data_IF_900725724202
#
_entry.id   IF_900725724202
#
_cell.length_a   1.000
_cell.length_b   1.000
_cell.length_c   1.000
_cell.angle_alpha   90.00
_cell.angle_beta   90.00
_cell.angle_gamma   90.00
#
_symmetry.space_group_name_H-M   'P 1'
#
loop_
_entity.id
_entity.type
_entity.pdbx_description
1 polymer ?
#
# COMPACT_ATOMS: atom_id res chain seq x y z
N UNK A 1 4.90 25.83 -31.26
CA UNK A 1 5.63 24.81 -29.84
C UNK A 1 4.75 23.57 -29.87
N UNK A 2 6.19 22.50 -29.52
CA UNK A 2 5.87 21.33 -29.02
C UNK A 2 4.38 21.04 -27.91
N UNK A 3 2.92 20.40 -28.18
CA UNK A 3 2.06 20.07 -27.04
C UNK A 3 2.87 19.39 -25.62
N UNK A 4 2.96 19.69 -24.68
CA UNK A 4 3.75 19.01 -23.22
C UNK A 4 2.90 18.18 -23.39
N UNK A 5 3.78 16.44 -23.24
CA UNK A 5 3.59 15.72 -23.33
C UNK A 5 3.01 15.34 -21.68
N UNK A 6 1.64 14.45 -21.53
CA UNK A 6 1.36 14.48 -20.48
C UNK A 6 1.01 12.68 -20.17
N UNK A 7 2.03 12.57 -18.65
CA UNK A 7 1.29 11.02 -18.44
C UNK A 7 0.92 10.53 -17.35
N UNK A 8 -0.04 9.92 -17.44
CA UNK A 8 -1.28 9.53 -16.13
C UNK A 8 -0.81 8.04 -15.91
N UNK A 9 0.04 8.15 -14.59
CA UNK A 9 -0.08 6.58 -13.46
C UNK A 9 -1.07 6.74 -12.70
N UNK A 10 -2.21 6.12 -12.93
CA UNK A 10 -3.37 5.78 -12.16
C UNK A 10 -2.96 4.67 -11.11
N UNK A 11 -3.83 4.71 -9.65
CA UNK A 11 -3.41 3.82 -8.93
C UNK A 11 -4.47 3.56 -7.72
N UNK A 12 -4.76 2.37 -7.59
CA UNK A 12 -5.58 1.74 -6.63
C UNK A 12 -5.38 0.45 -5.38
N UNK A 13 -5.43 1.38 -4.14
CA UNK A 13 -5.20 0.50 -3.30
C UNK A 13 -6.20 -0.50 -2.99
N UNK A 14 -6.27 -1.70 -2.67
CA UNK A 14 -6.83 -2.66 -1.96
C UNK A 14 -6.53 -2.69 -0.77
N UNK A 15 -7.71 -2.99 0.31
CA UNK A 15 -7.30 -3.58 1.66
C UNK A 15 -8.78 -3.40 2.70
N UNK A 16 -7.96 -5.11 3.33
CA UNK A 16 -8.69 -4.93 4.45
C UNK A 16 -8.50 -5.40 5.85
N UNK A 17 -8.71 -4.76 6.93
CA UNK A 17 -8.38 -5.28 8.24
C UNK A 17 -7.97 -7.24 8.40
N UNK A 18 -7.45 -7.44 9.31
CA UNK A 18 -7.66 -8.93 9.42
C UNK A 18 -8.45 -9.65 10.10
N UNK A 19 -9.66 -10.48 9.06
CA UNK A 19 -10.30 -10.86 9.40
C UNK A 19 -11.52 -9.94 8.64
N UNK A 20 -11.49 -8.51 8.62
CA UNK A 20 -12.67 -8.18 8.16
C UNK A 20 -13.83 -8.54 7.07
N UNK A 21 -13.12 -9.39 5.93
CA UNK A 21 -14.15 -9.67 5.24
C UNK A 21 -15.34 -10.49 5.85
N UNK A 22 -15.19 -11.54 6.90
CA UNK A 22 -16.40 -12.07 7.50
C UNK A 22 -16.84 -11.52 8.28
N UNK A 23 -16.25 -10.06 8.74
CA UNK A 23 -17.05 -9.68 9.76
C UNK A 23 -18.17 -8.63 8.84
N UNK A 24 -17.58 -7.88 7.73
CA UNK A 24 -18.50 -7.26 7.06
C UNK A 24 -19.50 -7.97 6.38
N UNK A 25 -19.42 -9.49 5.78
CA UNK A 25 -20.78 -10.40 5.08
C UNK A 25 -21.33 -10.73 6.30
N UNK A 26 -20.82 -10.76 7.75
CA UNK A 26 -21.94 -10.99 8.86
C UNK A 26 -22.99 -9.83 9.02
N UNK A 27 -22.34 -8.76 9.08
CA UNK A 27 -22.68 -7.60 9.89
C UNK A 27 -23.62 -6.78 8.80
N UNK A 28 -23.06 -6.95 7.10
CA UNK A 28 -23.49 -5.84 6.35
C UNK A 28 -23.35 -6.50 5.07
N UNK A 29 -23.75 -7.64 4.88
CA UNK A 29 -23.76 -8.56 3.20
C UNK A 29 -23.38 -7.53 1.87
N UNK A 30 -24.18 -6.32 2.01
CA UNK A 30 -24.69 -5.63 1.16
C UNK A 30 -23.39 -4.88 0.80
N UNK A 31 -22.68 -4.19 1.88
CA UNK A 31 -21.05 -3.61 1.91
C UNK A 31 -20.42 -4.26 1.27
N UNK A 32 -20.12 -5.79 2.03
CA UNK A 32 -19.12 -6.60 1.86
C UNK A 32 -19.27 -6.64 0.25
N UNK A 33 -20.66 -6.95 -0.28
CA UNK A 33 -20.58 -7.34 -1.78
C UNK A 33 -20.05 -6.30 -2.47
N UNK A 34 -20.62 -5.00 -2.64
CA UNK A 34 -20.29 -3.84 -2.75
C UNK A 34 -18.77 -3.91 -3.27
N UNK A 35 -18.57 -3.68 -1.79
CA UNK A 35 -16.38 -3.99 -1.89
C UNK A 35 -15.51 -5.00 -2.67
N UNK A 36 -16.59 -6.00 -3.05
CA UNK A 36 -15.58 -7.31 -3.51
C UNK A 36 -16.46 -6.83 -4.88
N UNK A 37 -16.99 -6.11 -5.36
CA UNK A 37 -17.08 -6.03 -6.78
C UNK A 37 -16.64 -4.69 -7.27
N UNK A 38 -16.14 -4.11 -6.32
CA UNK A 38 -15.18 -2.87 -6.59
C UNK A 38 -13.76 -3.59 -7.30
N UNK A 39 -13.04 -4.86 -6.37
CA UNK A 39 -12.23 -5.71 -6.63
C UNK A 39 -12.08 -6.19 -8.15
N UNK A 40 -13.38 -6.53 -8.21
CA UNK A 40 -13.28 -6.85 -9.62
C UNK A 40 -13.69 -6.35 -10.54
N UNK A 41 -14.53 -5.13 -10.43
CA UNK A 41 -14.45 -4.60 -11.37
C UNK A 41 -12.92 -3.31 -12.43
N UNK A 42 -12.14 -3.63 -11.47
CA UNK A 42 -10.65 -2.71 -11.52
C UNK A 42 -10.18 -3.61 -12.46
N UNK A 43 -10.04 -5.24 -12.37
CA UNK A 43 -9.56 -5.63 -13.91
C UNK A 43 -10.68 -6.08 -15.02
N UNK A 44 -11.88 -5.95 -14.63
CA UNK A 44 -12.94 -6.02 -16.02
C UNK A 44 -12.64 -4.54 -16.80
N UNK A 45 -12.60 -3.81 -16.04
CA UNK A 45 -11.94 -2.53 -16.74
C UNK A 45 -10.90 -2.56 -17.36
N UNK A 46 -9.53 -3.19 -16.59
CA UNK A 46 -8.48 -2.80 -17.79
C UNK A 46 -8.56 -3.64 -18.87
N UNK A 47 -9.47 -5.33 -19.18
CA UNK A 47 -9.40 -5.79 -20.15
C UNK A 47 -10.82 -5.43 -20.84
N UNK A 48 -11.47 -4.65 -20.44
CA UNK A 48 -12.20 -3.72 -21.44
C UNK A 48 -11.56 -2.91 -22.37
N UNK A 49 -10.68 -2.26 -21.58
CA UNK A 49 -9.54 -1.13 -22.54
C UNK A 49 -8.19 -1.80 -22.60
N UNK A 50 -8.06 -3.13 -22.93
CA UNK A 50 -6.49 -3.94 -23.04
C UNK A 50 -5.77 -2.86 -23.41
N UNK A 51 -6.16 -2.38 -24.63
CA UNK A 51 -5.34 -1.29 -25.63
C UNK A 51 -4.67 0.08 -25.26
N UNK A 52 -5.19 0.38 -24.18
CA UNK A 52 -4.90 1.83 -23.62
C UNK A 52 -4.98 2.03 -22.37
N UNK A 53 -5.89 1.14 -21.75
CA UNK A 53 -5.65 1.16 -19.91
C UNK A 53 -4.56 0.68 -19.72
N UNK A 54 -3.41 1.13 -18.55
CA UNK A 54 -2.52 1.20 -17.78
C UNK A 54 -2.66 1.46 -16.40
N UNK A 55 -2.89 0.80 -15.55
CA UNK A 55 -3.42 0.88 -14.10
C UNK A 55 -2.23 0.18 -13.37
N UNK A 56 -2.56 1.09 -11.98
CA UNK A 56 -1.32 0.18 -10.88
C UNK A 56 -2.54 -0.32 -9.69
N UNK A 57 -2.02 -1.55 -9.20
CA UNK A 57 -3.02 -2.17 -8.32
C UNK A 57 -1.95 -2.94 -7.44
N UNK A 58 -2.68 -2.14 -5.61
CA UNK A 58 -2.15 -2.74 -4.66
C UNK A 58 -3.11 -3.74 -3.96
N UNK A 59 -2.70 -4.81 -3.30
CA UNK A 59 -3.62 -5.88 -2.35
C UNK A 59 -2.54 -6.05 -1.34
N UNK A 60 -3.02 -5.59 0.05
CA UNK A 60 -2.39 -6.19 1.03
C UNK A 60 -2.14 -7.20 1.58
N UNK A 61 -1.15 -7.88 2.11
CA UNK A 61 -1.01 -9.35 2.67
C UNK A 61 -2.06 -9.98 3.05
N UNK A 62 -2.35 -9.38 4.11
CA UNK A 62 -3.56 -9.32 4.67
C UNK A 62 -5.19 -9.38 4.10
N UNK A 63 -5.45 -8.69 2.74
CA UNK A 63 -6.39 -9.12 2.05
C UNK A 63 -6.04 -10.49 1.19
N UNK A 64 -5.36 -10.57 0.73
CA UNK A 64 -4.70 -11.62 0.01
C UNK A 64 -4.65 -12.83 1.05
N UNK A 65 -4.35 -13.10 2.04
CA UNK A 65 -4.22 -14.09 2.55
C UNK A 65 -6.18 -14.56 3.17
N UNK A 66 -6.69 -13.56 3.47
CA UNK A 66 -8.43 -13.92 3.54
C UNK A 66 -9.01 -14.31 2.03
N UNK A 67 -8.78 -13.60 0.76
CA UNK A 67 -10.04 -14.19 -0.38
C UNK A 67 -8.79 -15.33 -0.98
N UNK A 68 -7.83 -16.25 -0.18
CA UNK A 68 -7.47 -17.26 -0.45
C UNK A 68 -8.25 -18.24 0.62
N UNK A 69 -8.52 -17.64 1.81
CA UNK A 69 -9.06 -18.89 2.47
C UNK A 69 -10.24 -19.61 2.39
N UNK A 70 -10.27 -20.81 2.20
CA UNK A 70 -11.68 -21.58 1.42
C UNK A 70 -12.84 -21.04 2.09
N UNK A 71 -13.02 -21.09 3.24
CA UNK A 71 -14.10 -20.06 4.17
C UNK A 71 -14.63 -18.90 3.69
N UNK A 72 -13.57 -18.56 3.43
CA UNK A 72 -14.39 -16.47 2.88
C UNK A 72 -14.51 -16.84 1.54
N UNK A 73 -13.37 -18.02 0.40
CA UNK A 73 -14.39 -18.09 -0.95
C UNK A 73 -15.61 -18.61 -0.75
N UNK A 74 -15.89 -19.66 -0.25
CA UNK A 74 -16.80 -20.38 0.13
C UNK A 74 -18.37 -19.47 0.40
N UNK A 75 -17.83 -18.54 1.39
CA UNK A 75 -18.90 -17.56 1.87
C UNK A 75 -19.55 -16.33 0.92
N UNK A 76 -18.65 -15.97 -0.27
CA UNK A 76 -18.57 -14.90 -1.05
C UNK A 76 -18.89 -15.67 -2.55
N UNK A 77 -19.00 -16.63 -2.58
CA UNK A 77 -19.60 -17.93 -3.93
C UNK A 77 -21.15 -17.10 -4.35
N UNK A 78 -21.50 -16.88 -3.95
CA UNK A 78 -22.86 -16.29 -4.06
C UNK A 78 -22.81 -14.81 -4.94
N UNK A 79 -21.80 -14.03 -4.62
CA UNK A 79 -21.14 -13.13 -4.77
C UNK A 79 -20.67 -12.37 -6.35
N UNK A 80 -19.19 -13.38 -6.28
CA UNK A 80 -18.09 -13.45 -7.02
C UNK A 80 -17.54 -14.04 -6.77
N UNK A 81 -16.67 -14.67 -8.33
CA UNK A 81 -15.57 -15.91 -8.22
C UNK A 81 -14.29 -15.68 -7.17
N UNK A 82 -13.84 -15.31 -6.71
CA UNK A 82 -12.79 -14.81 -6.61
C UNK A 82 -11.68 -15.53 -6.83
N UNK A 83 -11.51 -16.39 -6.69
CA UNK A 83 -10.80 -17.23 -7.76
C UNK A 83 -10.29 -17.11 -9.38
N UNK A 84 -11.21 -16.74 -9.65
CA UNK A 84 -11.59 -16.04 -11.32
C UNK A 84 -11.40 -15.00 -11.15
N UNK A 85 -11.43 -13.75 -10.29
CA UNK A 85 -11.17 -12.56 -10.35
C UNK A 85 -9.34 -12.50 -10.04
N UNK A 86 -9.05 -13.03 -9.13
CA UNK A 86 -7.38 -13.08 -9.04
C UNK A 86 -6.73 -13.70 -10.07
N UNK A 87 -7.22 -14.89 -10.60
CA UNK A 87 -6.91 -15.15 -12.07
C UNK A 87 -6.63 -14.33 -13.61
N UNK A 88 -8.09 -13.14 -13.51
CA UNK A 88 -8.04 -12.08 -14.15
C UNK A 88 -6.46 -11.35 -14.04
N UNK A 89 -7.02 -11.49 -12.61
CA UNK A 89 -5.51 -10.16 -12.37
C UNK A 89 -4.03 -10.60 -13.06
N UNK A 90 -3.70 -12.13 -12.54
CA UNK A 90 -2.64 -12.30 -12.66
C UNK A 90 -2.91 -12.66 -14.03
N UNK A 91 -3.41 -12.19 -15.23
CA UNK A 91 -3.08 -12.44 -16.63
C UNK A 91 -3.30 -10.95 -17.61
N UNK A 92 -3.41 -10.08 -16.51
CA UNK A 92 -4.15 -8.96 -17.13
C UNK A 92 -2.36 -7.89 -16.72
N UNK A 93 -1.48 -8.05 -18.19
CA UNK A 93 -0.43 -7.41 -18.25
C UNK A 93 -0.64 -5.78 -18.22
N UNK A 94 -1.71 -5.36 -18.75
CA UNK A 94 -1.97 -3.56 -18.37
C UNK A 94 -2.48 -3.51 -16.93
N UNK A 95 -1.95 -4.37 -15.90
CA UNK A 95 -2.19 -3.74 -14.33
C UNK A 95 -1.06 -3.99 -13.92
N UNK A 96 0.08 -2.72 -13.47
CA UNK A 96 1.08 -3.27 -12.81
C UNK A 96 0.72 -3.14 -11.26
N UNK A 97 1.30 -4.68 -10.59
CA UNK A 97 0.64 -4.65 -9.25
C UNK A 97 1.93 -4.23 -8.81
N UNK A 98 1.55 -3.59 -7.47
CA UNK A 98 2.84 -2.68 -6.16
C UNK A 98 3.12 -3.51 -4.91
N UNK A 99 3.87 -3.64 -4.58
CA UNK A 99 3.71 -4.15 -3.23
C UNK A 99 3.52 -3.26 -2.49
N UNK A 100 3.91 -3.92 -0.95
CA UNK A 100 2.80 -3.01 0.16
C UNK A 100 3.45 -3.69 1.50
N UNK A 101 3.48 -3.50 2.56
CA UNK A 101 3.64 -4.06 4.11
C UNK A 101 2.51 -4.71 3.88
N UNK A 102 2.44 -6.38 4.72
CA UNK A 102 1.97 -7.37 4.48
C UNK A 102 0.69 -7.11 5.47
N UNK A 103 0.70 -6.79 6.65
CA UNK A 103 -0.32 -6.54 7.83
C UNK A 103 -0.76 -4.81 7.77
N UNK A 104 -0.28 -3.68 6.54
CA UNK A 104 -0.51 -2.81 6.22
C UNK A 104 -0.12 -1.53 7.20
N UNK A 105 1.74 -1.74 7.99
CA UNK A 105 1.94 -1.14 8.86
C UNK A 105 2.46 0.27 8.71
N UNK A 106 2.38 1.29 9.67
CA UNK A 106 2.74 2.46 9.36
C UNK A 106 3.97 2.28 9.58
N UNK A 107 5.32 1.84 8.43
CA UNK A 107 6.33 1.94 8.54
C UNK A 107 7.12 2.66 9.35
N UNK A 108 7.54 4.29 9.49
CA UNK A 108 7.94 4.75 9.97
C UNK A 108 7.45 4.70 11.51
N UNK A 109 6.52 4.04 12.20
CA UNK A 109 5.81 4.14 13.55
C UNK A 109 6.17 2.54 14.24
N UNK A 110 6.39 1.19 13.21
CA UNK A 110 7.19 0.03 13.71
C UNK A 110 8.43 0.10 13.88
N UNK A 111 8.58 -1.01 14.67
CA UNK A 111 10.12 -0.85 14.67
C UNK A 111 10.59 -1.46 13.52
N UNK A 112 12.10 -0.96 13.21
CA UNK A 112 13.11 -1.12 11.92
C UNK A 112 12.99 -2.33 12.06
N UNK A 113 13.41 -3.27 13.16
CA UNK A 113 13.66 -4.51 12.65
C UNK A 113 12.77 -5.63 12.22
N UNK A 114 11.22 -4.81 12.25
CA UNK A 114 10.28 -5.86 11.75
C UNK A 114 9.95 -5.36 9.85
N UNK A 115 10.55 -4.49 9.30
CA UNK A 115 10.13 -4.02 8.21
C UNK A 115 10.72 -4.76 7.30
N UNK A 116 12.26 -5.53 6.97
CA UNK A 116 12.41 -6.98 6.55
C UNK A 116 11.16 -7.66 6.05
N UNK A 117 10.59 -8.24 7.10
CA UNK A 117 9.57 -8.89 7.59
C UNK A 117 8.65 -8.83 6.80
N UNK A 118 8.10 -7.74 7.03
CA UNK A 118 6.79 -7.35 6.28
C UNK A 118 6.87 -7.02 4.87
N UNK A 119 7.92 -6.53 3.91
CA UNK A 119 8.14 -5.69 2.89
C UNK A 119 8.30 -7.21 2.17
N UNK A 120 9.19 -7.97 2.56
CA UNK A 120 9.38 -9.71 2.04
C UNK A 120 8.24 -10.14 1.99
N UNK A 121 7.50 -10.33 3.35
CA UNK A 121 6.63 -11.27 3.28
C UNK A 121 5.15 -10.61 2.29
N UNK A 122 5.05 -9.48 2.06
CA UNK A 122 3.87 -8.91 1.34
C UNK A 122 4.66 -8.91 -0.10
N UNK A 123 5.65 -8.73 -0.09
CA UNK A 123 6.18 -9.04 -2.17
C UNK A 123 5.91 -10.46 -2.59
N UNK A 124 6.39 -11.51 -1.47
CA UNK A 124 5.83 -13.17 -1.38
C UNK A 124 4.81 -12.98 -1.94
N UNK A 125 4.32 -13.03 -0.98
CA UNK A 125 2.39 -12.99 -1.43
C UNK A 125 1.84 -12.36 -3.07
N UNK A 126 2.25 -11.54 -3.01
CA UNK A 126 1.99 -11.17 -4.21
C UNK A 126 2.48 -12.09 -5.64
N UNK A 127 3.56 -12.68 -5.36
CA UNK A 127 4.36 -13.42 -6.25
C UNK A 127 3.81 -14.78 -6.20
N UNK A 128 3.23 -15.30 -5.32
CA UNK A 128 2.69 -16.78 -4.91
C UNK A 128 1.07 -16.43 -5.97
N UNK A 129 0.10 -15.27 -5.55
CA UNK A 129 -0.94 -15.47 -6.17
C UNK A 129 -0.81 -15.12 -7.10
N UNK A 130 -0.09 -14.11 -7.82
CA UNK A 130 -0.28 -13.46 -9.06
C UNK A 130 0.94 -14.13 -10.04
N UNK A 131 1.90 -14.80 -9.84
CA UNK A 131 2.93 -14.93 -10.36
C UNK A 131 4.14 -13.90 -11.03
N UNK A 132 3.65 -12.68 -10.46
CA UNK A 132 4.87 -11.35 -10.72
C UNK A 132 5.00 -10.92 -9.58
N UNK A 133 6.31 -10.51 -9.96
CA UNK A 133 7.10 -9.46 -8.86
C UNK A 133 7.07 -8.28 -8.90
N UNK A 134 6.66 -7.44 -7.86
CA UNK A 134 6.33 -5.94 -7.98
C UNK A 134 7.81 -5.13 -7.96
N UNK A 135 7.70 -4.67 -9.18
CA UNK A 135 8.92 -3.54 -9.38
C UNK A 135 8.93 -2.03 -8.06
N UNK A 136 7.35 -1.77 -8.19
CA UNK A 136 6.99 -0.60 -7.20
C UNK A 136 6.53 -0.89 -5.33
N UNK A 137 6.72 -0.22 -4.85
CA UNK A 137 6.48 -0.12 -3.55
C UNK A 137 5.20 0.86 -3.22
N UNK A 138 4.33 0.38 -2.59
CA UNK A 138 3.18 1.15 -1.99
C UNK A 138 3.54 1.55 -0.81
N UNK A 139 4.14 2.73 0.08
CA UNK A 139 4.03 2.31 1.27
C UNK A 139 2.24 2.64 2.13
N UNK A 140 2.01 1.61 2.83
CA UNK A 140 0.65 2.08 3.81
C UNK A 140 0.36 3.39 4.14
N UNK A 141 -0.90 4.37 3.50
CA UNK A 141 -1.23 5.35 4.02
C UNK A 141 -0.15 6.53 3.46
N UNK A 142 0.60 6.37 2.17
CA UNK A 142 1.78 6.83 2.04
C UNK A 142 2.94 7.12 2.80
N UNK A 143 2.78 6.15 4.04
CA UNK A 143 3.71 6.79 5.26
C UNK A 143 5.17 6.16 4.86
N UNK A 144 5.75 7.51 4.68
CA UNK A 144 7.39 7.31 4.37
C UNK A 144 8.31 7.75 5.12
N UNK A 145 9.65 7.19 4.95
CA UNK A 145 10.57 7.97 5.57
C UNK A 145 11.88 7.47 4.86
N UNK A 146 13.00 8.49 4.87
CA UNK A 146 14.18 8.28 4.03
C UNK A 146 14.65 6.68 4.22
N UNK A 147 14.68 6.31 5.93
CA UNK A 147 15.13 5.16 6.45
C UNK A 147 14.64 3.83 6.06
N UNK A 148 13.84 4.31 5.22
CA UNK A 148 13.00 3.07 4.87
C UNK A 148 13.97 2.69 3.31
N UNK A 149 14.35 3.59 2.81
CA UNK A 149 14.97 2.94 1.58
C UNK A 149 16.06 1.87 1.26
N UNK A 150 16.52 1.67 2.30
CA UNK A 150 17.90 0.38 2.63
C UNK A 150 16.93 -0.74 2.17
N UNK A 151 15.81 -0.85 3.53
CA UNK A 151 15.02 -1.92 3.08
C UNK A 151 14.32 -2.37 1.73
N UNK A 152 13.78 -1.54 1.14
CA UNK A 152 12.76 -1.12 0.43
C UNK A 152 14.07 -1.67 -0.87
N UNK A 153 15.11 -1.44 -1.22
CA UNK A 153 15.73 -1.54 -2.46
C UNK A 153 16.63 -3.01 -1.72
N UNK A 154 17.15 -3.02 -0.70
CA UNK A 154 17.43 -5.20 -0.37
C UNK A 154 16.49 -5.95 -0.70
N UNK A 155 14.77 -5.26 -0.57
CA UNK A 155 13.91 -6.64 -1.08
C UNK A 155 13.32 -6.51 -2.68
N UNK A 156 14.20 -5.48 -3.46
CA UNK A 156 14.51 -5.71 -4.96
C UNK A 156 13.42 -4.67 -5.43
N UNK A 157 12.86 -3.61 -4.65
CA UNK A 157 12.03 -2.61 -5.40
C UNK A 157 12.54 -1.52 -6.08
N UNK A 158 12.33 -1.06 -6.80
CA UNK A 158 13.05 -0.08 -8.18
C UNK A 158 12.40 1.42 -7.67
N UNK A 159 11.61 1.75 -7.68
CA UNK A 159 10.49 2.79 -6.80
C UNK A 159 9.97 2.62 -5.88
N UNK A 160 9.67 3.91 -5.00
CA UNK A 160 8.27 4.05 -4.19
C UNK A 160 7.49 4.61 -4.37
N UNK A 161 6.65 4.67 -4.29
CA UNK A 161 5.46 5.98 -4.26
C UNK A 161 5.09 6.81 -2.93
N UNK A 162 5.24 7.94 -2.70
CA UNK A 162 5.31 9.05 -2.08
C UNK A 162 4.52 9.93 -2.10
N UNK A 163 3.67 10.66 -1.10
CA UNK A 163 3.29 12.24 -0.80
C UNK A 163 4.14 13.21 -1.42
N UNK A 164 3.74 13.76 -2.74
CA UNK A 164 4.14 14.84 -3.20
C UNK A 164 4.40 16.19 -2.15
N UNK A 165 3.35 16.53 -1.52
CA UNK A 165 3.34 17.44 -0.78
C UNK A 165 4.93 17.34 0.21
N UNK A 166 5.15 16.20 0.38
CA UNK A 166 6.43 16.11 1.43
C UNK A 166 7.30 15.96 0.67
N UNK A 167 7.68 15.90 -0.66
CA UNK A 167 8.69 15.99 -1.43
C UNK A 167 9.18 17.27 -1.35
N UNK A 168 10.84 17.31 -1.14
CA UNK A 168 11.51 18.18 -1.25
C UNK A 168 12.86 18.53 -2.00
N UNK A 169 12.78 18.59 -3.33
CA UNK A 169 13.67 18.76 -4.21
C UNK A 169 14.86 19.22 -3.72
N UNK A 170 15.98 18.60 -4.32
CA UNK A 170 17.78 19.50 -4.47
C UNK A 170 17.75 20.75 -4.94
N UNK A 171 17.10 21.43 -6.06
CA UNK A 171 17.27 22.59 -6.40
C UNK A 171 16.26 23.66 -6.14
N UNK A 172 15.51 23.03 -5.46
CA UNK A 172 14.42 24.18 -4.57
C UNK A 172 13.41 24.47 -5.00
N UNK A 173 12.42 23.79 -6.54
CA UNK A 173 11.62 24.36 -6.92
C UNK A 173 11.00 22.29 -7.23
N UNK A 174 9.69 23.07 -6.42
CA UNK A 174 8.55 22.12 -6.00
C UNK A 174 7.75 21.84 -7.66
N UNK A 175 7.88 20.77 -7.98
CA UNK A 175 7.57 20.11 -8.78
C UNK A 175 7.13 18.51 -8.38
N UNK A 176 5.72 18.33 -8.85
CA UNK A 176 4.84 16.87 -8.06
C UNK A 176 4.83 16.02 -9.76
N UNK A 177 5.25 16.64 -10.67
CA UNK A 177 5.14 15.79 -12.04
C UNK A 177 6.03 14.98 -12.65
N UNK A 178 6.96 15.28 -11.94
CA UNK A 178 8.48 14.36 -12.32
C UNK A 178 8.45 13.22 -11.04
N UNK A 179 9.74 11.91 -11.27
CA UNK A 179 9.53 11.31 -10.32
C UNK A 179 11.55 11.77 -10.20
N UNK A 180 11.84 11.12 -8.98
CA UNK A 180 13.25 11.88 -8.36
C UNK A 180 14.22 10.56 -8.21
N UNK A 181 15.42 11.03 -7.91
CA UNK A 181 16.04 9.84 -6.59
C UNK A 181 16.11 10.84 -5.62
N UNK A 182 15.75 9.91 -4.54
CA UNK A 182 16.24 9.21 -3.45
C UNK A 182 17.33 8.77 -2.82
N UNK A 183 18.37 9.21 -1.98
CA UNK A 183 19.52 8.44 -1.13
C UNK A 183 19.48 9.02 0.23
N UNK A 184 19.19 7.92 0.66
CA UNK A 184 19.93 7.82 2.53
C UNK A 184 21.11 6.62 2.21
N UNK A 185 21.75 6.64 3.56
CA UNK A 185 22.92 5.57 3.40
C UNK A 185 23.77 4.75 2.53
N UNK A 186 24.10 6.20 1.16
CA UNK A 186 24.53 5.24 0.30
C UNK A 186 23.72 4.68 -0.68
N UNK A 187 22.55 4.37 -0.12
CA UNK A 187 21.72 3.30 -0.95
C UNK A 187 20.35 4.32 -1.52
N UNK A 188 20.21 4.19 -2.65
CA UNK A 188 18.95 5.14 -3.38
C UNK A 188 18.14 4.47 -4.31
N UNK A 189 17.10 4.96 -4.07
CA UNK A 189 15.79 4.46 -5.16
C UNK A 189 15.10 5.83 -5.64
N UNK A 190 14.31 5.03 -6.83
CA UNK A 190 13.46 6.32 -7.15
C UNK A 190 11.84 6.70 -5.85
N UNK A 191 11.94 7.65 -6.62
CA UNK A 191 10.52 8.12 -6.33
C UNK A 191 9.61 8.42 -6.70
N UNK A 192 8.49 8.85 -6.51
CA UNK A 192 7.13 9.25 -7.45
C UNK A 192 5.92 9.95 -6.85
N UNK A 193 6.44 11.53 -6.56
CA UNK A 193 5.40 11.94 -6.08
C UNK A 193 3.80 11.69 -6.53
N UNK A 194 2.89 11.42 -5.92
CA UNK A 194 1.62 11.20 -6.02
C UNK A 194 0.98 13.01 -5.77
N UNK A 195 -0.05 13.39 -6.48
CA UNK A 195 -0.65 14.31 -6.67
C UNK A 195 -1.37 14.51 -5.50
N UNK A 196 -1.34 15.08 -4.36
CA UNK A 196 -2.69 14.94 -3.41
C UNK A 196 -4.14 15.67 -3.66
N UNK A 197 -4.14 16.52 -4.58
CA UNK A 197 -5.08 17.10 -4.45
C UNK A 197 -5.64 16.29 -5.87
N UNK A 198 -5.11 15.88 -7.12
CA UNK A 198 -5.61 15.06 -8.04
C UNK A 198 -6.22 13.72 -7.53
N UNK A 199 -5.78 13.08 -6.46
CA UNK A 199 -5.65 11.90 -5.80
C UNK A 199 -6.94 12.04 -5.28
N UNK A 200 -7.07 13.22 -3.98
CA UNK A 200 -9.06 13.68 -3.42
C UNK A 200 -9.77 13.61 -4.66
N UNK A 201 -9.74 13.99 -5.63
CA UNK A 201 -10.72 14.44 -6.72
C UNK A 201 -10.91 12.74 -7.14
N UNK A 202 -9.91 12.04 -7.31
CA UNK A 202 -10.10 10.67 -7.79
C UNK A 202 -11.07 9.87 -6.91
N UNK A 203 -11.32 9.76 -5.81
CA UNK A 203 -11.59 9.59 -4.61
C UNK A 203 -13.14 9.99 -4.56
N UNK A 204 -13.25 11.61 -4.90
CA UNK A 204 -14.73 11.81 -4.70
C UNK A 204 -15.48 12.21 -5.72
N UNK A 205 -15.09 11.68 -6.73
CA UNK A 205 -15.94 12.14 -8.13
C UNK A 205 -15.59 12.46 -9.13
N UNK A 206 -14.32 12.05 -9.85
CA UNK A 206 -13.85 12.72 -10.79
C UNK A 206 -14.26 12.99 -12.21
N UNK A 207 -14.19 13.83 -13.24
CA UNK A 207 -14.95 13.84 -14.23
C UNK A 207 -14.05 13.96 -15.21
N UNK A 208 -13.70 13.11 -16.35
CA UNK A 208 -12.65 12.78 -17.72
C UNK A 208 -12.45 14.87 -18.24
N UNK A 209 -13.42 15.17 -18.52
CA UNK A 209 -13.12 16.83 -18.53
C UNK A 209 -12.56 17.69 -17.92
N UNK A 210 -13.06 17.54 -16.62
CA UNK A 210 -12.31 18.50 -16.07
C UNK A 210 -10.66 18.08 -15.82
N UNK A 211 -10.37 16.56 -15.85
CA UNK A 211 -9.02 16.26 -15.52
C UNK A 211 -8.18 16.64 -16.57
N UNK A 212 -8.20 16.42 -17.37
CA UNK A 212 -8.01 17.03 -19.24
C UNK A 212 -7.95 18.30 -18.97
N UNK A 213 -8.80 18.97 -18.78
CA UNK A 213 -8.37 20.48 -18.66
C UNK A 213 -7.49 20.74 -17.19
N UNK A 214 -7.63 20.20 -16.43
CA UNK A 214 -6.84 20.23 -15.03
C UNK A 214 -4.92 20.06 -14.96
N UNK A 215 -5.45 18.75 -15.74
CA UNK A 215 -3.62 18.75 -16.35
C UNK A 215 -3.21 19.08 -17.52
N UNK A 216 -4.03 19.45 -18.56
CA UNK A 216 -3.38 20.32 -19.30
C UNK A 216 -2.90 22.07 -18.45
N UNK A 217 -3.37 22.32 -18.26
CA UNK A 217 -3.69 23.74 -17.39
C UNK A 217 -2.32 23.48 -16.41
N UNK A 218 -2.65 22.71 -15.70
CA UNK A 218 -1.03 22.66 -14.34
C UNK A 218 0.14 21.88 -15.11
N UNK A 219 -0.16 21.77 -16.46
CA UNK A 219 1.52 20.77 -17.01
C UNK A 219 2.12 22.40 -17.86
N UNK A 220 1.35 23.27 -18.11
CA UNK A 220 1.61 24.02 -18.73
C UNK A 220 2.32 25.26 -17.60
N UNK A 221 1.87 25.36 -17.10
CA UNK A 221 2.10 26.37 -15.77
C UNK A 221 3.31 25.81 -14.86
N UNK A 222 3.34 24.47 -14.92
CA UNK A 222 4.28 23.74 -13.77
C UNK A 222 5.79 24.37 -14.08
N UNK A 223 6.74 23.95 -13.80
CA UNK A 223 8.09 24.98 -13.47
C UNK A 223 8.90 24.05 -14.94
N UNK A 224 8.57 23.03 -14.95
CA UNK A 224 8.92 22.45 -16.55
C UNK A 224 8.04 22.13 -17.28
N UNK A 225 7.47 23.10 -18.12
CA UNK A 225 6.34 22.97 -19.16
C UNK A 225 6.81 22.66 -20.44
N UNK A 226 8.08 22.67 -20.71
CA UNK A 226 8.55 21.98 -22.03
C UNK A 226 8.60 20.42 -21.69
N UNK A 227 9.32 20.01 -20.45
CA UNK A 227 9.63 18.67 -20.27
C UNK A 227 7.87 17.64 -20.20
N UNK A 228 8.67 16.09 -20.56
CA UNK A 228 7.51 15.37 -20.48
C UNK A 228 6.93 15.36 -19.00
N UNK A 229 6.09 15.45 -18.61
CA UNK A 229 5.01 15.28 -17.15
C UNK A 229 4.41 13.77 -17.22
N UNK A 230 4.97 13.68 -15.58
CA UNK A 230 3.90 12.43 -14.97
C UNK A 230 3.58 13.08 -13.65
N UNK A 231 2.24 12.71 -14.22
CA UNK A 231 0.97 12.58 -12.73
C UNK A 231 0.66 11.54 -12.60
N UNK A 232 0.70 11.74 -11.02
CA UNK A 232 0.56 10.16 -10.41
C UNK A 232 -1.12 10.64 -9.36
N UNK A 233 -2.28 9.73 -9.41
CA UNK A 233 -3.07 9.95 -8.54
C UNK A 233 -3.41 8.36 -7.99
N UNK A 234 -3.51 8.78 -6.56
CA UNK A 234 -3.69 7.21 -6.07
C UNK A 234 -4.88 7.32 -5.45
N UNK A 235 -5.58 6.52 -4.84
CA UNK A 235 -6.73 6.33 -4.00
C UNK A 235 -7.57 5.21 -3.42
N UNK A 236 -7.54 4.44 -2.47
CA UNK A 236 -8.76 3.39 -1.92
C UNK A 236 -9.32 3.02 -3.19
N UNK A 237 -9.32 1.68 -3.70
CA UNK A 237 -10.19 1.14 -4.79
C UNK A 237 -11.38 0.75 -4.14
N UNK A 238 -12.49 0.90 -2.80
CA UNK A 238 -13.38 0.40 -2.57
C UNK A 238 -13.94 1.73 -1.83
N UNK A 239 -13.61 2.38 -1.24
CA UNK A 239 -14.03 3.50 -0.78
C UNK A 239 -15.15 4.76 -0.97
N UNK A 240 -16.44 4.70 -0.21
CA UNK A 240 -17.29 5.72 -0.63
C UNK A 240 -18.11 5.37 -1.59
N UNK A 241 -19.10 6.30 -1.46
CA UNK A 241 -19.97 5.64 -2.84
C UNK A 241 -19.83 5.70 -3.53
N UNK A 242 -18.74 6.12 -4.38
CA UNK A 242 -18.61 6.96 -5.29
C UNK A 242 -17.82 5.48 -6.34
N UNK A 243 -17.10 4.58 -5.76
CA UNK A 243 -16.55 2.96 -5.96
C UNK A 243 -17.27 2.04 -5.86
N UNK A 244 -17.99 2.47 -4.37
CA UNK A 244 -19.25 1.47 -4.30
C UNK A 244 -20.55 1.43 -5.14
N UNK A 245 -20.36 2.57 -6.14
CA UNK A 245 -21.94 2.46 -6.73
C UNK A 245 -22.13 1.17 -7.71
N UNK A 246 -23.56 0.62 -7.24
CA UNK A 246 -24.06 -0.33 -8.28
C UNK A 246 -24.38 -0.46 -9.58
N UNK A 247 -25.09 1.01 -9.75
CA UNK A 247 -25.22 1.61 -11.65
C UNK A 247 -24.00 1.94 -11.63
N UNK A 248 -22.68 1.41 -12.49
CA UNK A 248 -21.70 1.65 -12.89
C UNK A 248 -21.35 2.84 -13.32
N UNK A 249 -22.13 2.88 -14.45
CA UNK A 249 -22.41 4.38 -14.96
C UNK A 249 -22.21 5.46 -14.34
N UNK A 250 -22.99 5.93 -13.06
CA UNK A 250 -22.71 6.79 -11.93
C UNK A 250 -21.66 6.51 -11.16
N UNK A 251 -20.76 5.64 -11.44
CA UNK A 251 -19.68 5.58 -10.40
C UNK A 251 -18.05 5.59 -11.00
N UNK A 252 -17.09 5.61 -10.43
CA UNK A 252 -15.59 5.98 -11.06
C UNK A 252 -15.39 5.04 -12.02
N UNK A 253 -15.90 3.74 -12.61
CA UNK A 253 -15.33 3.13 -13.58
C UNK A 253 -16.17 3.19 -14.63
N UNK A 254 -17.62 3.26 -14.45
CA UNK A 254 -18.21 3.94 -15.72
C UNK A 254 -18.73 5.10 -15.77
N UNK A 255 -18.48 6.26 -15.33
CA UNK A 255 -19.01 7.68 -15.82
C UNK A 255 -17.70 8.35 -16.01
N UNK A 256 -16.47 7.90 -15.03
CA UNK A 256 -15.15 8.58 -15.21
C UNK A 256 -13.96 7.40 -16.36
N UNK A 257 -13.69 6.40 -15.53
CA UNK A 257 -12.72 5.65 -16.42
C UNK A 257 -12.70 5.30 -17.69
N UNK A 258 -14.09 4.68 -17.72
CA UNK A 258 -14.22 3.95 -19.10
C UNK A 258 -14.46 5.32 -20.51
N UNK A 259 -15.30 6.55 -20.19
CA UNK A 259 -15.08 7.82 -20.91
C UNK A 259 -13.61 8.55 -21.08
N UNK A 260 -13.08 8.43 -19.81
CA UNK A 260 -11.62 8.57 -19.96
C UNK A 260 -10.63 7.56 -20.92
N UNK A 261 -10.51 6.17 -21.05
CA UNK A 261 -10.04 5.66 -21.76
C UNK A 261 -10.74 5.27 -23.21
N UNK A 262 -12.04 5.76 -23.30
CA UNK A 262 -12.22 5.95 -24.71
C UNK A 262 -11.67 7.37 -25.44
N UNK A 263 -11.62 8.30 -25.37
CA UNK A 263 -10.62 9.32 -25.52
C UNK A 263 -9.35 9.08 -25.50
N UNK A 264 -8.65 8.47 -24.72
CA UNK A 264 -7.03 7.99 -24.66
C UNK A 264 -6.91 7.16 -26.27
N UNK A 265 -8.07 6.01 -26.35
CA UNK A 265 -8.00 5.12 -27.74
C UNK A 265 -8.18 6.14 -28.92
N UNK A 266 -9.27 7.45 -29.14
CA UNK A 266 -9.60 7.87 -30.28
C UNK A 266 -8.39 8.66 -30.38
N UNK A 267 -7.05 9.56 -29.45
CA UNK A 267 -6.64 9.87 -29.61
C UNK A 267 -6.99 11.25 -29.58
N UNK A 268 -7.96 11.66 -28.85
CA UNK A 268 -8.21 13.24 -28.56
C UNK A 268 -7.79 13.80 -27.41
N UNK A 269 -7.20 12.78 -26.30
CA UNK A 269 -6.93 13.43 -24.88
C UNK A 269 -4.75 13.28 -25.13
N UNK A 270 -4.86 14.88 -24.32
CA UNK A 270 -3.20 14.96 -23.95
C UNK A 270 -2.33 13.96 -23.03
N UNK A 271 -3.44 13.17 -22.53
CA UNK A 271 -3.11 12.21 -21.54
C UNK A 271 -2.67 10.89 -22.24
N UNK A 272 -1.32 10.50 -21.40
CA UNK A 272 -1.02 8.87 -22.14
C UNK A 272 -0.98 8.21 -20.79
N UNK A 273 -2.42 7.35 -20.65
CA UNK A 273 -1.86 6.19 -19.53
C UNK A 273 -0.85 5.67 -19.79
N UNK A 274 -0.20 5.77 -18.50
CA UNK A 274 1.62 4.57 -18.30
C UNK A 274 1.20 3.59 -17.32
N UNK A 275 2.40 2.42 -17.12
CA UNK A 275 2.78 1.56 -15.48
C UNK A 275 4.01 2.51 -15.77
N UNK A 276 4.30 2.49 -14.27
CA UNK A 276 5.20 3.61 -14.02
C UNK A 276 6.67 2.52 -14.33
N UNK A 277 6.79 1.21 -13.80
CA UNK A 277 8.10 0.51 -14.30
C UNK A 277 8.18 0.37 -15.80
N UNK A 278 7.13 1.01 -16.54
CA UNK A 278 7.65 1.08 -18.00
C UNK A 278 7.97 2.64 -18.19
N UNK A 279 7.21 3.51 -17.97
CA UNK A 279 7.95 4.69 -17.89
C UNK A 279 8.93 5.49 -17.46
N UNK A 280 9.48 4.65 -15.85
CA UNK A 280 10.79 5.07 -15.67
C UNK A 280 11.74 3.69 -16.55
N UNK A 281 11.53 3.06 -16.84
CA UNK A 281 12.67 2.21 -17.70
C UNK A 281 13.28 2.87 -19.15
N UNK A 282 12.06 3.91 -19.54
CA UNK A 282 12.55 4.87 -20.27
C UNK A 282 12.77 5.77 -20.20
N UNK A 283 12.80 6.48 -19.22
CA UNK A 283 13.02 7.54 -18.36
C UNK A 283 13.53 7.70 -16.99
N UNK A 284 14.41 7.25 -16.98
CA UNK A 284 15.48 7.54 -15.29
C UNK A 284 15.44 8.99 -15.06
N UNK A 285 15.27 9.04 -13.49
CA UNK A 285 15.01 10.34 -13.33
C UNK A 285 16.56 10.89 -12.78
N UNK A 286 17.40 12.11 -12.74
CA UNK A 286 18.74 12.11 -12.26
C UNK A 286 18.31 13.49 -11.12
N UNK A 287 17.65 13.85 -11.28
CA UNK A 287 17.10 14.69 -10.21
C UNK A 287 16.78 14.70 -8.84
N UNK A 288 17.43 15.11 -7.86
CA UNK A 288 17.54 14.61 -6.10
C UNK A 288 16.20 15.05 -5.54
N UNK A 289 15.93 14.41 -4.78
CA UNK A 289 15.13 14.95 -3.52
C UNK A 289 15.17 14.07 -1.96
N UNK A 290 14.75 14.99 -1.34
CA UNK A 290 14.46 14.29 0.30
C UNK A 290 12.89 14.40 0.39
N UNK A 291 12.55 13.04 0.57
CA UNK A 291 11.24 13.40 1.15
C UNK A 291 11.01 13.62 2.99
N UNK A 292 10.52 14.60 3.63
CA UNK A 292 9.71 14.83 5.05
C UNK A 292 9.15 13.69 5.10
N UNK A 293 9.49 13.14 6.23
CA UNK A 293 8.53 11.47 6.93
C UNK A 293 7.35 12.22 7.30
N UNK A 294 6.24 11.34 6.48
CA UNK A 294 4.99 11.81 6.78
C UNK A 294 3.91 11.22 5.87
N UNK A 295 2.83 11.19 5.87
CA UNK A 295 1.29 10.14 5.70
C UNK A 295 0.60 11.10 4.41
N UNK A 296 -0.06 10.66 3.72
CA UNK A 296 -1.35 11.31 3.15
C UNK A 296 -2.41 11.92 3.89
N UNK A 297 -2.48 11.79 4.78
CA UNK A 297 -3.65 11.92 5.91
C UNK A 297 -3.88 12.82 6.49
N UNK A 298 -2.46 13.29 6.42
CA UNK A 298 -2.44 14.72 7.61
C UNK A 298 -1.87 15.86 6.77
N UNK A 299 -2.24 16.99 7.98
CA UNK A 299 -1.62 18.55 7.48
C UNK A 299 -0.61 18.43 7.14
N UNK A 300 -0.31 19.47 6.40
CA UNK A 300 0.92 20.17 5.93
C UNK A 300 1.89 21.06 7.06
N UNK A 301 1.04 21.31 8.22
CA UNK A 301 1.77 21.97 9.57
C UNK A 301 2.54 21.54 10.42
N UNK A 302 2.69 20.11 9.83
CA UNK A 302 3.83 19.46 11.31
C UNK A 302 4.97 18.58 10.84
N UNK A 303 6.25 18.54 10.71
CA UNK A 303 7.08 17.56 10.28
C UNK A 303 6.71 16.03 11.32
N UNK A 304 6.61 15.19 10.54
CA UNK A 304 6.19 13.81 11.53
C UNK A 304 4.48 13.80 12.05
N UNK A 305 3.97 14.51 11.07
CA UNK A 305 2.47 14.29 12.01
C UNK A 305 1.99 13.33 11.48
N UNK A 306 1.65 12.56 11.97
CA UNK A 306 0.43 10.83 12.07
C UNK A 306 0.10 10.20 12.95
N UNK A 307 -0.67 12.01 13.50
CA UNK A 307 -2.34 11.98 14.51
C UNK A 307 -3.31 11.31 14.39
N UNK A 308 -3.45 10.91 13.22
CA UNK A 308 -4.36 9.66 13.34
C UNK A 308 -3.88 8.55 13.48
N UNK A 309 -2.29 7.99 14.33
CA UNK A 309 -2.14 7.10 14.81
C UNK A 309 -1.35 7.13 15.89
N UNK A 310 -1.47 8.06 16.27
CA UNK A 310 -0.52 8.74 17.08
C UNK A 310 -0.86 9.71 18.18
N UNK A 311 -2.42 10.56 17.90
CA UNK A 311 -3.03 11.66 18.50
C UNK A 311 -3.21 11.36 19.93
N UNK A 312 -4.02 10.04 20.38
CA UNK A 312 -3.77 9.87 22.02
C UNK A 312 -2.50 9.58 22.56
N UNK A 313 -2.43 9.50 23.95
CA UNK A 313 -2.18 8.99 24.61
C UNK A 313 -2.10 7.43 24.90
N UNK A 314 -3.43 6.67 24.66
CA UNK A 314 -3.43 5.37 24.60
C UNK A 314 -2.39 4.53 22.87
N UNK A 315 -2.75 5.58 22.23
CA UNK A 315 -2.07 4.93 20.38
C UNK A 315 -1.00 4.87 21.26
N UNK A 316 -0.09 5.95 21.51
CA UNK A 316 1.31 6.44 21.89
C UNK A 316 2.15 4.94 22.77
N UNK A 317 0.99 4.55 23.43
CA UNK A 317 1.67 3.83 25.13
C UNK A 317 0.88 2.12 23.90
N UNK A 318 0.13 1.98 23.23
CA UNK A 318 0.03 0.42 22.20
C UNK A 318 1.16 0.38 21.51
N UNK A 319 1.46 1.60 20.66
CA UNK A 319 2.63 1.28 19.81
C UNK A 319 3.87 0.48 20.36
N UNK A 320 4.27 1.50 21.98
CA UNK A 320 5.24 1.53 22.58
C UNK A 320 5.56 -0.07 22.88
N UNK A 321 4.31 -0.39 23.37
CA UNK A 321 4.36 -2.11 23.86
C UNK A 321 4.36 -2.93 22.49
N UNK A 322 3.95 -3.10 21.14
CA UNK A 322 4.45 -3.43 20.12
C UNK A 322 6.07 -2.99 19.69
N UNK A 323 7.02 -2.55 19.94
CA UNK A 323 7.96 -2.22 19.79
C UNK A 323 8.70 -2.72 21.03
N UNK A 324 8.30 -2.89 22.47
CA UNK A 324 9.08 -3.81 23.63
C UNK A 324 8.97 -5.69 23.11
N UNK A 325 7.43 -5.71 21.99
CA UNK A 325 7.03 -6.96 22.15
C UNK A 325 8.03 -7.58 20.75
N UNK A 326 8.40 -6.78 20.22
CA UNK A 326 9.10 -7.15 18.94
C UNK A 326 10.99 -6.72 19.44
N UNK A 327 11.25 -6.11 20.69
CA UNK A 327 12.56 -6.26 20.74
C UNK A 327 12.91 -7.22 21.53
N UNK A 328 11.80 -8.15 22.43
CA UNK A 328 11.89 -9.16 23.50
C UNK A 328 11.96 -10.32 22.63
N UNK A 329 10.98 -10.40 21.74
CA UNK A 329 11.40 -11.30 20.06
C UNK A 329 12.48 -11.67 19.67
N UNK A 330 12.99 -10.63 19.29
CA UNK A 330 14.07 -10.28 18.64
C UNK A 330 15.56 -10.80 19.29
N UNK A 331 15.48 -10.43 20.65
CA UNK A 331 16.87 -10.47 21.93
C UNK A 331 16.49 -11.59 22.17
N UNK A 332 15.81 -12.39 22.29
CA UNK A 332 15.13 -13.81 22.45
C UNK A 332 16.10 -14.87 21.39
N UNK A 333 15.78 -14.51 20.38
CA UNK A 333 16.27 -15.32 18.86
C UNK A 333 17.64 -15.02 18.74
N UNK A 334 18.62 -13.83 19.08
CA UNK A 334 19.73 -13.31 19.10
C UNK A 334 20.13 -14.08 20.39
N UNK A 335 19.81 -13.95 21.26
CA UNK A 335 20.04 -14.90 22.53
C UNK A 335 20.62 -16.62 22.59
N UNK A 336 20.07 -17.06 22.10
CA UNK A 336 19.34 -18.29 22.02
C UNK A 336 19.35 -19.28 20.41
N UNK A 337 20.37 -19.50 19.14
CA UNK A 337 20.43 -19.72 18.22
C UNK A 337 19.95 -20.73 17.60
N UNK A 338 18.73 -21.60 18.57
CA UNK A 338 18.44 -22.47 18.65
C UNK A 338 16.66 -22.66 19.12
N UNK A 339 16.50 -21.20 19.00
CA UNK A 339 15.42 -20.63 19.68
C UNK A 339 14.14 -21.22 18.59
N UNK A 340 14.53 -21.02 17.67
CA UNK A 340 13.13 -21.50 16.72
C UNK A 340 13.14 -23.20 16.22
N UNK A 341 14.06 -23.78 16.81
CA UNK A 341 13.96 -25.34 16.66
C UNK A 341 13.28 -25.93 18.54
N UNK A 342 13.67 -25.03 19.61
CA UNK A 342 13.36 -25.26 20.96
C UNK A 342 11.50 -25.17 21.05
N UNK A 343 11.64 -23.76 20.71
CA UNK A 343 10.38 -23.22 21.04
C UNK A 343 9.40 -22.42 19.71
N UNK A 344 9.45 -23.03 18.34
CA UNK A 344 8.80 -23.35 17.36
C UNK A 344 7.90 -22.52 17.24
N UNK A 345 6.59 -23.34 18.02
CA UNK A 345 5.01 -23.03 17.84
C UNK A 345 5.03 -21.59 18.69
N UNK A 346 5.71 -21.27 19.96
CA UNK A 346 5.32 -19.86 20.69
C UNK A 346 6.08 -19.03 19.94
N UNK A 347 7.05 -19.13 19.46
CA UNK A 347 7.83 -17.98 18.65
C UNK A 347 6.83 -17.69 17.21
N UNK A 348 6.41 -18.75 16.84
CA UNK A 348 5.67 -18.05 15.12
C UNK A 348 4.65 -17.91 15.75
N UNK A 349 3.69 -18.44 16.85
CA UNK A 349 2.08 -17.67 17.39
C UNK A 349 2.82 -16.46 17.50
N UNK A 350 3.92 -15.80 18.35
CA UNK A 350 4.41 -14.51 18.97
C UNK A 350 4.43 -13.33 17.75
N UNK A 351 5.03 -14.27 16.67
CA UNK A 351 5.59 -13.43 15.98
C UNK A 351 4.68 -12.87 15.04
N UNK A 352 3.34 -14.12 14.50
CA UNK A 352 2.29 -13.22 13.58
C UNK A 352 1.53 -12.20 14.61
N UNK A 353 1.38 -12.54 15.85
CA UNK A 353 0.61 -11.54 16.79
C UNK A 353 1.46 -10.10 16.73
N UNK A 354 2.42 -10.21 16.90
CA UNK A 354 3.21 -8.94 16.70
C UNK A 354 3.25 -8.10 15.28
N UNK A 355 3.56 -8.96 14.51
CA UNK A 355 3.09 -8.18 12.73
C UNK A 355 1.77 -7.54 12.85
N UNK A 356 0.78 -8.48 13.20
CA UNK A 356 -0.63 -8.41 12.79
C UNK A 356 -0.98 -6.70 13.61
N UNK A 357 -0.41 -6.55 15.02
CA UNK A 357 -0.56 -5.67 15.90
C UNK A 357 0.04 -4.42 15.10
N UNK A 358 0.92 -4.56 14.04
CA UNK A 358 1.73 -3.02 13.77
C UNK A 358 0.68 -2.85 12.51
N UNK A 359 -0.63 -3.09 12.39
CA UNK A 359 -1.30 -2.97 10.73
C UNK A 359 -2.05 -1.54 11.58
N UNK A 360 -2.33 -0.52 9.96
CA UNK A 360 -2.28 0.89 10.70
C UNK A 360 -3.97 0.89 10.90
N UNK A 361 -4.73 0.21 10.64
CA UNK A 361 -6.57 -0.42 10.82
C UNK A 361 -6.58 0.07 12.75
N UNK A 362 -5.90 -0.55 13.72
CA UNK A 362 -5.92 -0.87 14.60
C UNK A 362 -5.90 0.72 15.47
N UNK A 363 -5.11 1.44 14.77
CA UNK A 363 -4.78 3.03 15.48
C UNK A 363 -5.52 3.87 14.90
N UNK A 364 -5.86 3.74 13.44
CA UNK A 364 -6.23 4.66 12.32
C UNK A 364 -8.15 5.32 13.09
N UNK A 365 -8.39 4.15 13.52
CA UNK A 365 -10.33 4.84 14.18
C UNK A 365 -9.82 4.86 15.53
N UNK A 366 -8.87 5.48 15.87
CA UNK A 366 -9.19 5.88 17.20
C UNK A 366 -9.29 5.40 18.45
N UNK A 367 -9.43 5.72 19.64
CA UNK A 367 -8.94 4.58 21.10
C UNK A 367 -10.46 3.95 20.84
N UNK A 368 -11.40 3.61 20.28
CA UNK A 368 -12.46 2.97 20.09
C UNK A 368 -11.74 1.08 19.85
N UNK A 369 -10.58 1.45 18.41
CA UNK A 369 -9.97 -0.09 18.17
C UNK A 369 -9.01 -0.58 18.73
N UNK A 370 -8.48 0.57 19.86
CA UNK A 370 -7.42 0.16 20.47
C UNK A 370 -7.39 -1.45 21.04
N UNK A 371 -8.59 -1.72 21.51
CA UNK A 371 -8.59 -3.36 22.21
C UNK A 371 -8.08 -4.09 21.03
N UNK A 372 -8.59 -3.94 19.60
CA UNK A 372 -8.22 -4.83 19.23
C UNK A 372 -6.65 -4.98 18.72
N UNK A 373 -6.06 -4.15 19.34
CA UNK A 373 -4.70 -4.62 18.96
C UNK A 373 -3.65 -4.97 20.17
N UNK A 374 -4.86 -4.40 21.29
CA UNK A 374 -4.62 -5.47 22.14
C UNK A 374 -4.80 -6.60 22.84
N UNK A 375 -5.99 -7.15 21.86
CA UNK A 375 -6.38 -8.48 21.58
C UNK A 375 -4.94 -9.31 20.52
N UNK A 376 -3.96 -8.65 20.03
CA UNK A 376 -2.66 -9.64 19.38
C UNK A 376 -2.19 -9.03 20.80
N UNK A 377 -1.50 -7.90 21.46
CA UNK A 377 -0.32 -8.04 22.09
C UNK A 377 -0.55 -8.68 22.99
N UNK A 378 -1.53 -9.05 23.68
CA UNK A 378 -1.77 -9.84 24.93
C UNK A 378 -1.10 -11.52 24.34
N UNK A 379 -2.07 -12.37 23.38
CA UNK A 379 -1.17 -13.34 23.26
C UNK A 379 0.48 -13.12 22.48
N UNK A 380 0.55 -12.50 22.05
CA UNK A 380 2.11 -12.13 22.10
C UNK A 380 2.86 -12.20 22.87
N UNK A 381 2.49 -11.66 23.93
CA UNK A 381 2.88 -11.56 24.97
C UNK A 381 3.19 -13.08 26.30
N UNK A 382 1.94 -13.66 25.97
CA UNK A 382 2.71 -14.51 26.47
C UNK A 382 3.11 -15.45 25.91
N UNK A 383 2.75 -16.00 24.52
CA UNK A 383 3.65 -16.94 23.64
C UNK A 383 4.99 -16.73 23.87
N UNK A 384 5.55 -15.44 24.00
CA UNK A 384 7.15 -15.11 24.50
C UNK A 384 7.02 -15.69 25.76
N UNK A 385 6.50 -15.31 26.82
CA UNK A 385 6.48 -16.02 27.82
C UNK A 385 6.97 -17.66 27.89
N UNK A 386 5.90 -18.76 27.21
CA UNK A 386 6.26 -19.40 27.03
C UNK A 386 7.42 -20.30 25.81
N UNK A 387 7.65 -19.22 25.32
CA UNK A 387 9.09 -19.83 24.89
C UNK A 387 10.07 -19.55 25.50
N UNK A 388 10.05 -18.27 26.27
CA UNK A 388 11.32 -18.34 27.33
C UNK A 388 11.30 -19.56 28.51
N UNK A 389 10.07 -19.76 28.57
CA UNK A 389 10.43 -20.58 29.48
C UNK A 389 10.76 -22.55 28.91
N UNK A 390 10.49 -22.53 27.89
CA UNK A 390 10.57 -23.90 26.79
C UNK A 390 12.14 -23.47 26.65
N UNK A 391 12.73 -22.88 26.53
CA UNK A 391 14.48 -22.26 25.87
C UNK A 391 15.33 -22.39 27.50
N UNK A 392 14.72 -22.04 28.89
CA UNK A 392 14.97 -22.20 30.28
C UNK A 392 14.93 -23.86 30.77
N UNK A 393 13.94 -24.41 30.15
CA UNK A 393 14.28 -25.84 30.12
C UNK A 393 15.50 -26.40 29.55
N UNK A 394 14.92 -26.14 28.24
CA UNK A 394 15.85 -26.57 27.44
C UNK A 394 16.88 -26.33 27.67
N UNK A 395 17.94 -25.23 27.94
CA UNK A 395 19.73 -24.91 28.90
C UNK A 395 19.91 -25.49 29.32
N UNK A 396 18.84 -26.11 30.97
CA UNK A 396 19.04 -26.98 32.01
C UNK A 396 18.88 -27.92 31.71
N UNK A 397 18.86 -28.75 30.36
CA UNK A 397 18.64 -29.90 30.12
C UNK A 397 20.18 -30.16 28.83
N UNK A 398 20.58 -29.55 29.07
CA UNK A 398 21.66 -29.59 27.80
C UNK A 398 23.01 -28.78 28.68
N UNK A 399 23.03 -28.62 29.96
CA UNK A 399 24.40 -27.88 30.40
C UNK A 399 24.55 -29.10 31.72
N UNK A 400 23.37 -30.10 31.93
CA UNK A 400 23.56 -31.54 32.67
C UNK A 400 24.45 -32.74 31.74
#
# INVERSE_FOLDING_TARGET
MAQTQIFHALGLHMHQPPGNLRLLFEANPQEAEQILRCYERAVRYAERYADVARLHVSFSGVLLEQLLDPAIVDLYRPVLDIPEMLERYRAADNIELLGLGYYHPIFPLIPCLDWDEQIERGRAIIGEVFGRVPRGFWPPELAFSMEMIPALVRAGYEYVIVDGVHVRPADGVNDTFRPYVACHNGVCITIVPCDRDLSNAQRQGLNPDWLRDELSWRAKVSPRPDEARLVTTWSDGENGGWFRQTHEASGFFGYFFAPYMERCRDGDDPITPVLLGDYLAQQRPTARAQVQRGSWNVGMACQDDFSPWIGSERQRRAIDEVHRLSERYWSLCRSHPDAHQVASEALAHARRQILEAETSCFLSWGDAWIPHLQARIRPAAAALDAAEAALRAHSSLSGA
#
